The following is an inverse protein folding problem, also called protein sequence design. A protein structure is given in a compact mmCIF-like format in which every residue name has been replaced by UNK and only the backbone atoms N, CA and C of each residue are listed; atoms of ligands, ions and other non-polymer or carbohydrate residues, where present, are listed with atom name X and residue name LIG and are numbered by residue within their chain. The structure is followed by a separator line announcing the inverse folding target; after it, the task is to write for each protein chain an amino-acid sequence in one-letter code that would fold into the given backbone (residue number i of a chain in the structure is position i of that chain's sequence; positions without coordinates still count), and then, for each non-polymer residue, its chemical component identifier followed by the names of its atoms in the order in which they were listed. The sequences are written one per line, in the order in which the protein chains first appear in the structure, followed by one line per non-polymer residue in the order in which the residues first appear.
data_IF_596854017533
#
_entry.id   IF_596854017533
#
_cell.length_a   1.000
_cell.length_b   1.000
_cell.length_c   1.000
_cell.angle_alpha   90.00
_cell.angle_beta   90.00
_cell.angle_gamma   90.00
#
_symmetry.space_group_name_H-M   'P 1'
#
loop_
_entity.id
_entity.type
_entity.pdbx_description
1 polymer ?
#
# COMPACT_ATOMS: atom_id res chain seq x y z
N UNK A 1 -15.47 -6.34 -4.94
CA UNK A 1 -15.26 -5.14 -6.28
C UNK A 1 -13.52 -4.71 -5.63
N UNK A 2 -12.91 -4.30 -6.62
CA UNK A 2 -11.95 -2.79 -6.46
C UNK A 2 -11.93 -2.06 -5.65
N UNK A 3 -11.46 -1.42 -4.34
CA UNK A 3 -11.55 0.11 -4.38
C UNK A 3 -10.75 1.27 -5.06
N UNK A 4 -9.68 0.82 -5.74
CA UNK A 4 -8.80 1.70 -6.89
C UNK A 4 -9.72 1.64 -8.22
N UNK A 5 -10.41 3.14 -8.46
CA UNK A 5 -10.92 3.00 -10.01
C UNK A 5 -10.42 2.35 -11.39
N UNK A 6 -11.16 1.78 -12.19
CA UNK A 6 -10.90 1.20 -13.16
C UNK A 6 -10.39 2.47 -14.25
N UNK A 7 -8.80 1.66 -14.24
CA UNK A 7 -8.19 2.79 -15.67
C UNK A 7 -8.56 1.92 -16.68
N UNK A 8 -8.88 3.11 -17.82
CA UNK A 8 -8.83 3.05 -19.01
C UNK A 8 -8.41 4.34 -19.34
N UNK A 9 -8.15 3.99 -21.01
CA UNK A 9 -6.97 4.79 -21.66
C UNK A 9 -5.70 4.29 -22.35
N UNK A 10 -5.00 4.79 -22.62
CA UNK A 10 -3.44 4.44 -23.33
C UNK A 10 -2.45 4.26 -22.06
N UNK A 11 -1.98 2.80 -22.40
CA UNK A 11 -0.79 2.45 -21.24
C UNK A 11 0.06 3.83 -20.48
N UNK A 12 0.05 4.47 -21.67
CA UNK A 12 1.13 5.76 -21.30
C UNK A 12 0.44 6.53 -19.94
N UNK A 13 -0.29 6.69 -19.79
CA UNK A 13 -1.05 7.78 -18.75
C UNK A 13 -1.15 6.93 -17.31
N UNK A 14 -0.70 5.86 -17.26
CA UNK A 14 -0.78 4.73 -16.40
C UNK A 14 -0.24 5.19 -14.73
N UNK A 15 1.51 5.62 -15.83
CA UNK A 15 1.88 5.90 -14.51
C UNK A 15 1.65 7.44 -13.73
N UNK A 16 1.15 8.04 -14.52
CA UNK A 16 1.02 9.39 -13.70
C UNK A 16 -0.34 9.14 -13.36
N UNK A 17 -1.44 8.24 -13.36
CA UNK A 17 -2.65 7.85 -12.86
C UNK A 17 -2.24 7.19 -11.22
N UNK A 18 -1.24 6.37 -11.69
CA UNK A 18 -0.70 5.49 -9.92
C UNK A 18 -0.04 6.50 -8.99
N UNK A 19 0.90 7.23 -9.75
CA UNK A 19 1.45 8.40 -8.82
C UNK A 19 0.59 9.41 -8.41
N UNK A 20 -0.78 9.69 -9.14
CA UNK A 20 -1.72 10.71 -8.68
C UNK A 20 -2.40 9.94 -7.50
N UNK A 21 -2.72 8.63 -7.52
CA UNK A 21 -3.74 7.44 -6.59
C UNK A 21 -2.39 7.70 -5.31
N UNK A 22 -1.16 7.12 -5.27
CA UNK A 22 -0.19 7.51 -4.52
C UNK A 22 -0.05 8.26 -3.90
N UNK A 23 0.10 10.14 -3.99
CA UNK A 23 -0.02 10.99 -3.58
C UNK A 23 -0.92 11.14 -2.73
N UNK A 24 -2.30 11.12 -3.25
CA UNK A 24 -3.37 11.16 -2.71
C UNK A 24 -4.09 10.63 -1.60
N UNK A 25 -3.41 9.31 -1.34
CA UNK A 25 -2.93 8.38 -0.32
C UNK A 25 -2.47 9.23 0.86
N UNK A 26 -1.08 9.80 0.40
CA UNK A 26 0.13 10.46 1.18
C UNK A 26 -0.47 11.26 1.98
N UNK A 27 -1.29 12.22 0.96
CA UNK A 27 -1.64 13.81 1.46
C UNK A 27 -3.11 13.37 2.72
N UNK A 28 -3.85 12.36 2.48
CA UNK A 28 -5.01 12.10 3.37
C UNK A 28 -4.61 12.00 5.01
N UNK A 29 -4.91 12.94 5.97
CA UNK A 29 -4.72 13.00 7.07
C UNK A 29 -5.16 11.93 7.65
N UNK A 30 -5.94 11.49 7.43
CA UNK A 30 -6.63 10.15 7.68
C UNK A 30 -5.94 8.71 7.68
N UNK A 31 -5.08 8.60 6.41
CA UNK A 31 -4.19 7.80 6.83
C UNK A 31 -3.35 7.44 7.68
N UNK A 32 -2.89 6.01 7.90
CA UNK A 32 -2.19 5.86 8.84
C UNK A 32 -0.91 4.89 8.62
N UNK A 33 -0.22 5.13 8.96
CA UNK A 33 1.29 4.34 8.52
C UNK A 33 1.48 2.84 9.62
N UNK A 34 1.50 2.12 9.36
CA UNK A 34 1.45 0.68 9.85
C UNK A 34 2.99 0.08 9.64
N UNK A 35 3.61 -0.15 10.46
CA UNK A 35 5.02 -1.40 10.39
C UNK A 35 4.89 -2.26 10.36
N UNK A 36 4.87 -3.37 9.90
CA UNK A 36 5.11 -5.14 10.15
C UNK A 36 6.02 -5.66 9.64
N UNK A 37 6.68 -6.68 10.60
CA UNK A 37 7.75 -7.54 9.89
C UNK A 37 7.28 -8.42 8.97
N UNK A 38 7.57 -8.60 8.17
CA UNK A 38 7.39 -9.95 7.39
C UNK A 38 8.26 -11.02 6.93
N UNK A 39 8.15 -12.09 7.77
CA UNK A 39 9.17 -13.26 7.61
C UNK A 39 9.63 -13.77 5.84
N UNK A 40 10.82 -13.53 5.91
CA UNK A 40 11.39 -14.48 4.53
C UNK A 40 12.24 -15.28 4.70
N UNK A 41 12.53 -16.54 4.08
CA UNK A 41 13.61 -17.49 4.03
C UNK A 41 14.98 -16.51 3.67
N UNK A 42 15.40 -16.46 5.32
CA UNK A 42 16.86 -15.24 5.69
C UNK A 42 16.89 -14.53 6.21
N UNK A 43 15.35 -14.12 6.83
CA UNK A 43 15.87 -13.19 8.07
C UNK A 43 13.90 -12.56 8.07
N UNK A 44 13.64 -11.61 8.71
CA UNK A 44 12.13 -10.63 9.14
C UNK A 44 12.85 -9.52 8.65
N UNK A 45 12.08 -9.07 7.28
CA UNK A 45 12.04 -7.68 6.59
C UNK A 45 11.05 -6.89 7.36
N UNK A 46 11.48 -5.43 7.52
CA UNK A 46 10.38 -4.92 7.60
C UNK A 46 9.66 -4.50 6.44
N UNK A 47 8.42 -4.46 6.38
CA UNK A 47 7.45 -3.51 5.52
C UNK A 47 6.54 -2.41 6.13
N UNK A 48 6.61 -1.49 5.39
CA UNK A 48 5.87 -0.07 6.04
C UNK A 48 4.48 -0.26 4.89
N UNK A 49 3.08 -0.17 5.61
CA UNK A 49 2.08 0.15 4.57
C UNK A 49 1.58 1.58 5.08
N UNK A 50 1.30 2.06 4.30
CA UNK A 50 0.68 3.61 3.85
C UNK A 50 -1.07 2.91 3.60
N UNK A 51 -1.43 2.96 5.17
CA UNK A 51 -3.57 2.83 4.69
C UNK A 51 -4.19 3.76 4.91
N UNK A 52 -4.92 4.36 3.72
CA UNK A 52 -6.17 5.08 3.65
C UNK A 52 -7.07 4.80 3.95
N UNK A 53 -8.27 5.84 4.80
CA UNK A 53 -9.55 5.67 5.60
C UNK A 53 -10.35 4.52 4.52
N UNK A 54 -10.29 4.77 3.52
CA UNK A 54 -11.24 4.15 2.61
C UNK A 54 -10.57 2.86 1.98
N UNK A 55 -9.43 2.05 2.55
CA UNK A 55 -9.18 0.87 2.46
C UNK A 55 -7.97 0.85 1.46
N UNK A 56 -7.62 1.55 0.57
CA UNK A 56 -6.43 1.71 -0.05
C UNK A 56 -5.52 1.82 0.55
N UNK A 57 -3.90 0.90 -0.42
CA UNK A 57 -2.90 0.80 0.80
C UNK A 57 -1.81 1.09 -0.36
N UNK A 58 0.06 1.55 0.16
CA UNK A 58 0.74 1.92 -0.30
C UNK A 58 1.65 0.86 0.77
N UNK A 59 2.26 0.16 -0.52
CA UNK A 59 3.22 -1.25 0.55
C UNK A 59 4.58 -0.64 -0.30
N UNK A 60 5.55 -0.73 1.40
CA UNK A 60 7.05 -0.22 1.07
C UNK A 60 7.73 -1.07 1.42
N UNK A 61 8.98 -1.73 1.10
CA UNK A 61 9.96 -2.83 1.60
C UNK A 61 11.00 -1.78 2.13
N UNK A 62 11.47 -2.43 2.89
CA UNK A 62 12.84 -1.55 3.45
C UNK A 62 13.80 -2.54 2.66
N UNK A 63 14.93 -1.45 1.76
CA UNK A 63 15.81 -1.91 0.90
C UNK A 63 16.90 -1.57 1.95
N UNK A 64 18.07 -2.52 2.61
CA UNK A 64 19.53 -2.22 3.13
C UNK A 64 20.09 -1.53 2.46
N UNK A 65 20.71 -1.53 1.21
CA UNK A 65 21.22 -0.72 0.08
C UNK A 65 21.32 0.40 0.12
N UNK A 66 19.76 0.99 0.72
CA UNK A 66 19.40 2.64 -0.06
C UNK A 66 19.90 2.51 1.66
N UNK A 67 19.41 2.10 2.52
CA UNK A 67 19.05 2.85 3.88
C UNK A 67 18.06 3.05 3.94
N UNK A 68 16.58 2.80 3.27
CA UNK A 68 15.52 3.44 2.70
C UNK A 68 14.21 2.70 2.62
N UNK A 69 13.17 2.83 2.99
CA UNK A 69 11.87 2.37 2.59
C UNK A 69 11.44 2.30 0.79
N UNK A 70 11.54 1.10 0.15
CA UNK A 70 11.44 1.67 -1.50
C UNK A 70 9.67 1.13 -1.67
N UNK A 71 9.08 2.17 -2.65
CA UNK A 71 7.47 1.39 -3.04
C UNK A 71 8.01 0.33 -3.69
N UNK A 72 7.21 -0.76 -3.35
CA UNK A 72 6.60 -2.45 -3.59
C UNK A 72 5.43 -2.48 -4.34
N UNK A 73 4.51 -1.76 -3.99
CA UNK A 73 3.15 -1.87 -4.62
C UNK A 73 1.96 -0.99 -3.75
N UNK A 74 1.11 -1.09 -4.98
CA UNK A 74 -0.73 -0.87 -4.27
C UNK A 74 -1.02 -1.98 -3.88
N UNK A 75 -1.65 -1.82 -2.70
CA UNK A 75 -2.31 -3.23 -2.13
C UNK A 75 -3.88 -2.96 -1.46
N UNK A 76 -4.71 -3.79 -1.82
CA UNK A 76 -5.92 -3.41 -0.86
C UNK A 76 -5.76 -4.12 0.61
N UNK A 77 -6.66 -3.11 1.63
CA UNK A 77 -7.15 -3.95 2.39
C UNK A 77 -8.08 -4.88 2.34
N UNK A 78 -7.83 -6.13 2.17
CA UNK A 78 -9.16 -7.02 2.43
C UNK A 78 -9.74 -7.32 4.00
N UNK A 79 -10.17 -6.14 4.60
CA UNK A 79 -10.64 -6.05 6.23
C UNK A 79 -10.64 -7.81 6.55
N UNK A 80 -10.32 -8.53 6.76
CA UNK A 80 -10.61 -9.65 7.61
C UNK A 80 -11.88 -9.77 8.01
N UNK A 81 -12.63 -10.56 7.56
CA UNK A 81 -14.03 -10.45 7.95
C UNK A 81 -13.96 -10.25 9.63
N UNK A 82 -14.34 -8.92 10.24
CA UNK A 82 -14.86 -8.75 11.45
C UNK A 82 -15.58 -10.27 12.06
N UNK A 83 -14.95 -10.89 13.20
CA UNK A 83 -15.23 -12.08 14.04
C UNK A 83 -16.45 -11.85 14.11
N UNK A 84 -17.57 -11.76 14.21
CA UNK A 84 -18.75 -11.72 14.98
C UNK A 84 -18.03 -12.58 15.91
N UNK A 85 -17.88 -12.49 17.03
CA UNK A 85 -18.20 -12.74 18.28
C UNK A 85 -19.59 -12.95 19.05
N UNK A 86 -20.05 -13.24 20.12
CA UNK A 86 -19.26 -14.28 20.58
C UNK A 86 -19.96 -16.05 19.94
#
# INVERSE_FOLDING_TARGET
GSVYPRVTGPPAHYNAIARRIAEDILRDPRSAVIVRSRRRQGGSMPLLEVVAFDGRKLGYRWEPALASYVFEGFRESRAAPARSGP
#
